data_IF_160326374126
#
_entry.id   IF_160326374126
#
_cell.length_a   1.000
_cell.length_b   1.000
_cell.length_c   1.000
_cell.angle_alpha   90.00
_cell.angle_beta   90.00
_cell.angle_gamma   90.00
#
_symmetry.space_group_name_H-M   'P 1'
#
loop_
_entity.id
_entity.type
_entity.pdbx_description
1 polymer ?
#
# COMPACT_ATOMS: atom_id res chain seq x y z
N UNK A 1 -9.79 -31.61 0.19
CA UNK A 1 -10.48 -31.35 1.13
C UNK A 1 -9.80 -31.44 2.58
N UNK A 2 -9.85 -29.78 3.49
CA UNK A 2 -8.94 -30.17 4.72
C UNK A 2 -9.15 -31.21 5.49
N UNK A 3 -7.66 -31.79 6.12
CA UNK A 3 -8.42 -32.95 6.92
C UNK A 3 -8.34 -32.18 8.38
N UNK A 4 -9.50 -32.01 9.11
CA UNK A 4 -10.14 -31.48 10.10
C UNK A 4 -9.95 -32.26 11.08
N UNK A 5 -9.14 -34.04 11.24
CA UNK A 5 -8.76 -34.34 12.49
C UNK A 5 -7.86 -34.36 12.38
N UNK A 6 -6.39 -33.78 11.82
CA UNK A 6 -5.01 -33.65 11.76
C UNK A 6 -5.22 -31.76 12.87
N UNK A 7 -6.06 -31.27 12.02
CA UNK A 7 -6.53 -29.63 12.82
C UNK A 7 -7.11 -30.29 13.91
N UNK A 8 -7.44 -31.41 14.57
CA UNK A 8 -7.92 -30.73 15.98
C UNK A 8 -6.96 -31.40 16.79
N UNK A 9 -5.64 -32.89 16.17
CA UNK A 9 -4.94 -33.03 17.19
C UNK A 9 -3.98 -31.74 17.36
N UNK A 10 -3.52 -31.12 16.24
CA UNK A 10 -2.59 -29.93 16.04
C UNK A 10 -3.18 -28.96 17.14
N UNK A 11 -4.61 -28.48 17.46
CA UNK A 11 -5.02 -27.72 18.35
C UNK A 11 -4.26 -28.53 20.13
N UNK A 12 -5.09 -29.76 20.10
CA UNK A 12 -4.64 -30.24 21.16
C UNK A 12 -3.16 -30.31 21.56
N UNK A 13 -2.25 -30.39 20.68
CA UNK A 13 -0.88 -30.21 20.81
C UNK A 13 -0.21 -28.69 21.10
N UNK A 14 -0.84 -28.07 20.89
CA UNK A 14 -1.08 -26.36 21.32
C UNK A 14 -1.24 -25.95 22.26
N UNK A 15 -2.07 -26.71 22.90
CA UNK A 15 -2.76 -26.92 24.26
C UNK A 15 -1.58 -27.58 25.21
N UNK A 16 -1.49 -28.71 25.00
CA UNK A 16 -1.12 -29.28 26.03
C UNK A 16 0.57 -28.75 26.53
N UNK A 17 1.30 -28.03 25.23
CA UNK A 17 2.88 -27.80 24.89
C UNK A 17 3.04 -26.59 26.63
N UNK A 18 4.32 -26.75 27.11
CA UNK A 18 4.35 -25.81 28.08
C UNK A 18 5.10 -24.20 27.82
N UNK A 19 4.88 -23.95 26.40
CA UNK A 19 4.67 -22.89 26.09
C UNK A 19 3.74 -21.56 26.57
N UNK A 20 4.41 -20.23 27.03
CA UNK A 20 3.50 -19.48 27.13
C UNK A 20 1.77 -19.08 26.07
N UNK A 21 1.14 -18.77 27.23
CA UNK A 21 -0.09 -18.39 26.29
C UNK A 21 -0.22 -17.46 25.44
N UNK A 22 0.48 -16.37 24.97
CA UNK A 22 0.74 -15.63 24.28
C UNK A 22 0.93 -16.26 22.82
N UNK A 23 2.34 -17.63 23.14
CA UNK A 23 2.79 -17.93 22.28
C UNK A 23 1.85 -19.44 21.74
N UNK A 24 1.32 -19.75 22.36
CA UNK A 24 0.18 -20.94 22.13
C UNK A 24 -0.80 -20.14 21.27
N UNK A 25 -1.38 -18.60 21.08
CA UNK A 25 -2.57 -17.99 20.84
C UNK A 25 -1.93 -17.42 19.37
N UNK A 26 -0.65 -17.05 19.05
CA UNK A 26 -0.20 -17.44 18.48
C UNK A 26 -0.68 -18.70 16.89
N UNK A 27 0.08 -20.14 17.91
CA UNK A 27 0.06 -20.82 17.03
C UNK A 27 -1.68 -21.16 16.69
N UNK A 28 -2.41 -20.81 17.43
CA UNK A 28 -3.87 -20.97 17.30
C UNK A 28 -3.99 -19.85 16.22
N UNK A 29 -3.70 -18.77 16.14
CA UNK A 29 -4.13 -18.07 14.79
C UNK A 29 -3.38 -18.47 13.21
N UNK A 30 -1.92 -19.33 13.15
CA UNK A 30 -1.73 -19.67 12.37
C UNK A 30 -2.12 -21.02 11.64
N UNK A 31 -2.91 -21.96 12.52
CA UNK A 31 -3.75 -23.17 12.21
C UNK A 31 -4.98 -22.51 11.93
N UNK A 32 -5.75 -21.44 12.13
CA UNK A 32 -6.41 -20.59 11.41
C UNK A 32 -6.64 -20.10 10.03
N UNK A 33 -5.22 -19.29 9.98
CA UNK A 33 -4.45 -18.93 8.81
C UNK A 33 -4.65 -20.20 7.53
N UNK A 34 -3.86 -20.87 8.20
CA UNK A 34 -3.80 -22.52 7.08
C UNK A 34 -5.08 -22.91 6.43
N UNK A 35 -5.56 -23.36 7.57
CA UNK A 35 -7.38 -23.43 7.64
C UNK A 35 -8.13 -22.76 6.67
N UNK A 36 -8.09 -21.81 7.12
CA UNK A 36 -8.68 -20.59 5.73
C UNK A 36 -8.48 -20.82 4.71
N UNK A 37 -6.75 -20.58 4.13
CA UNK A 37 -6.09 -20.77 3.26
C UNK A 37 -6.49 -21.87 2.16
N UNK A 38 -6.61 -23.14 2.59
CA UNK A 38 -7.11 -24.25 2.36
C UNK A 38 -8.83 -24.52 1.90
N UNK A 39 -9.29 -23.91 2.71
CA UNK A 39 -11.20 -24.01 2.38
C UNK A 39 -11.06 -22.62 1.18
N UNK A 40 -10.06 -21.99 0.83
CA UNK A 40 -10.87 -20.85 -0.29
C UNK A 40 -9.54 -21.09 -1.30
N UNK A 41 -8.35 -22.15 -1.28
CA UNK A 41 -8.17 -22.26 -2.14
C UNK A 41 -8.71 -23.08 -3.93
N UNK A 42 -9.77 -23.39 -3.78
CA UNK A 42 -10.36 -23.19 -5.02
C UNK A 42 -11.23 -22.09 -5.75
N UNK A 43 -11.44 -21.15 -4.76
CA UNK A 43 -12.16 -20.18 -5.15
C UNK A 43 -11.35 -18.99 -6.08
N UNK A 44 -12.03 -18.15 -7.03
CA UNK A 44 -11.76 -17.42 -8.08
C UNK A 44 -11.14 -16.25 -7.33
N UNK A 45 -11.91 -16.10 -6.31
CA UNK A 45 -11.90 -14.60 -5.39
C UNK A 45 -10.37 -14.62 -5.05
N UNK A 46 -9.90 -12.79 -4.92
CA UNK A 46 -8.21 -13.66 -4.02
C UNK A 46 -8.82 -12.61 -2.84
N UNK A 47 -8.16 -12.70 -1.65
CA UNK A 47 -8.37 -12.37 0.23
C UNK A 47 -7.52 -11.82 0.32
N UNK A 48 -7.15 -10.59 0.76
CA UNK A 48 -6.26 -9.93 0.63
C UNK A 48 -5.18 -10.06 2.50
N UNK A 49 -6.16 -10.19 3.27
CA UNK A 49 -5.92 -10.61 4.75
C UNK A 49 -6.82 -11.85 5.07
N UNK A 50 -6.91 -11.94 6.56
CA UNK A 50 -7.78 -12.96 7.37
C UNK A 50 -8.83 -12.74 7.85
N UNK A 51 -9.36 -11.50 7.73
CA UNK A 51 -10.42 -10.73 8.07
C UNK A 51 -11.56 -10.82 6.95
N UNK A 52 -11.08 -10.30 5.56
CA UNK A 52 -11.84 -10.74 4.45
C UNK A 52 -12.16 -12.25 4.16
N UNK A 53 -11.29 -13.22 4.63
CA UNK A 53 -11.36 -14.64 4.13
C UNK A 53 -12.22 -15.22 5.05
N UNK A 54 -11.88 -14.80 6.54
CA UNK A 54 -12.96 -15.17 7.26
C UNK A 54 -14.40 -14.66 7.11
N UNK A 55 -14.71 -13.53 6.78
CA UNK A 55 -16.08 -12.91 6.16
C UNK A 55 -16.94 -13.83 5.09
N UNK A 56 -15.89 -13.79 4.01
CA UNK A 56 -16.25 -14.86 2.87
C UNK A 56 -16.67 -16.15 3.34
N UNK A 57 -15.91 -17.28 4.57
CA UNK A 57 -15.89 -18.17 4.86
C UNK A 57 -17.46 -18.19 5.69
N UNK A 58 -17.32 -17.12 6.56
CA UNK A 58 -18.88 -16.99 7.24
C UNK A 58 -20.02 -17.07 6.37
N UNK A 59 -20.31 -16.47 5.37
CA UNK A 59 -21.09 -16.19 4.08
C UNK A 59 -21.18 -17.77 3.53
N UNK A 60 -20.12 -18.62 3.22
CA UNK A 60 -20.06 -19.71 1.97
C UNK A 60 -20.65 -20.63 3.17
N UNK A 61 -19.83 -20.66 4.58
CA UNK A 61 -20.94 -21.64 5.70
C UNK A 61 -21.58 -21.46 6.14
N UNK A 62 -22.25 -20.39 6.07
CA UNK A 62 -23.77 -19.93 7.52
C UNK A 62 -23.02 -20.12 8.71
N UNK A 63 -21.50 -19.48 8.90
CA UNK A 63 -20.76 -19.48 10.16
C UNK A 63 -21.83 -18.60 10.86
N UNK A 64 -22.71 -18.92 12.46
CA UNK A 64 -23.27 -18.13 13.16
C UNK A 64 -22.52 -16.33 13.33
N UNK A 65 -22.90 -15.38 13.45
CA UNK A 65 -22.09 -14.43 13.50
C UNK A 65 -21.73 -14.23 15.18
N UNK A 66 -21.58 -15.42 16.23
CA UNK A 66 -21.34 -15.36 17.28
C UNK A 66 -20.04 -15.60 17.14
N UNK A 67 -19.70 -17.02 16.36
CA UNK A 67 -18.57 -17.81 15.69
C UNK A 67 -17.87 -17.41 14.84
N UNK A 68 -18.11 -16.78 13.87
CA UNK A 68 -17.72 -15.26 13.14
C UNK A 68 -16.66 -14.46 14.11
N UNK A 69 -17.36 -13.61 15.17
CA UNK A 69 -17.05 -12.70 16.17
C UNK A 69 -15.84 -13.50 16.76
N UNK A 70 -15.90 -14.89 17.41
CA UNK A 70 -14.72 -15.67 17.85
C UNK A 70 -13.32 -15.56 16.87
N UNK A 71 -13.67 -15.90 15.88
CA UNK A 71 -12.75 -16.30 15.01
C UNK A 71 -11.85 -14.66 14.18
N UNK A 72 -12.69 -13.54 14.37
CA UNK A 72 -12.60 -12.33 14.08
C UNK A 72 -11.58 -11.77 15.37
N UNK A 73 -12.23 -11.86 16.37
CA UNK A 73 -11.53 -11.30 17.71
C UNK A 73 -10.13 -12.15 18.07
N UNK A 74 -10.03 -13.81 17.76
CA UNK A 74 -8.55 -14.49 17.97
C UNK A 74 -7.67 -13.28 17.32
N UNK A 75 -8.09 -12.81 15.61
CA UNK A 75 -7.28 -12.57 15.20
C UNK A 75 -7.14 -10.57 15.19
N UNK A 76 -8.17 -10.14 16.00
CA UNK A 76 -7.76 -8.98 16.64
C UNK A 76 -6.65 -9.22 18.18
N UNK A 77 -7.58 -10.06 18.61
CA UNK A 77 -6.37 -10.11 20.12
C UNK A 77 -5.08 -10.39 20.29
N UNK A 78 -4.65 -11.43 18.77
CA UNK A 78 -3.01 -11.70 18.95
C UNK A 78 -2.69 -10.44 18.08
N UNK A 79 -3.12 -9.40 17.43
CA UNK A 79 -2.28 -8.13 17.16
C UNK A 79 -2.35 -7.28 17.89
N UNK A 80 -3.03 -7.39 19.14
CA UNK A 80 -2.83 -6.31 20.43
C UNK A 80 -2.33 -6.55 21.35
N UNK A 81 -2.17 -8.23 21.50
CA UNK A 81 -1.40 -8.65 22.59
C UNK A 81 0.40 -7.90 22.54
N UNK A 82 0.57 -8.37 20.47
CA UNK A 82 1.73 -8.13 19.79
C UNK A 82 2.66 -6.43 20.38
N UNK A 83 1.25 -5.57 20.15
CA UNK A 83 0.99 -4.17 20.33
C UNK A 83 1.57 -3.81 21.48
N UNK A 84 0.96 -4.04 22.54
CA UNK A 84 0.90 -3.79 23.47
C UNK A 84 1.39 -4.32 25.00
N UNK A 85 2.40 -5.68 24.32
CA UNK A 85 2.78 -6.29 24.92
C UNK A 85 1.92 -6.40 26.58
N UNK A 86 0.85 -7.26 26.17
CA UNK A 86 -0.34 -7.71 27.38
C UNK A 86 0.00 -9.32 27.47
N UNK A 87 -0.38 -9.86 28.56
CA UNK A 87 -0.83 -11.02 29.05
C UNK A 87 -1.95 -11.63 28.55
N UNK A 88 -1.96 -12.49 27.92
CA UNK A 88 -3.56 -13.42 27.80
C UNK A 88 -3.29 -14.04 29.41
N UNK A 89 -4.61 -14.13 29.92
CA UNK A 89 -5.02 -14.92 30.56
C UNK A 89 -5.92 -15.98 30.16
N UNK A 90 -5.47 -17.71 31.17
CA UNK A 90 -6.07 -18.50 30.65
C UNK A 90 -7.41 -18.67 30.25
N UNK A 91 -8.41 -17.91 30.58
CA UNK A 91 -9.61 -18.56 30.66
C UNK A 91 -10.28 -17.43 28.85
N UNK A 92 -9.45 -16.55 29.01
CA UNK A 92 -9.31 -16.20 27.41
C UNK A 92 -8.94 -17.00 26.41
N UNK A 93 -7.53 -17.86 26.38
CA UNK A 93 -6.89 -18.52 25.48
C UNK A 93 -8.06 -19.40 25.19
N UNK A 94 -9.18 -20.25 26.50
CA UNK A 94 -9.84 -21.25 26.64
C UNK A 94 -10.36 -20.99 25.28
N UNK A 95 -11.17 -19.72 25.38
CA UNK A 95 -12.53 -18.69 24.70
C UNK A 95 -11.67 -18.97 23.03
N UNK A 96 -10.38 -18.57 22.68
CA UNK A 96 -10.49 -18.52 21.15
C UNK A 96 -10.12 -20.54 20.59
N UNK A 97 -9.58 -21.22 21.54
CA UNK A 97 -9.42 -22.88 21.52
C UNK A 97 -10.64 -23.13 21.01
N UNK A 98 -11.46 -23.06 21.90
CA UNK A 98 -13.06 -23.77 21.80
C UNK A 98 -13.40 -23.37 20.34
N UNK A 99 -13.29 -21.31 20.40
CA UNK A 99 -13.58 -20.86 19.07
C UNK A 99 -13.09 -21.36 17.58
N UNK A 100 -11.81 -21.63 17.75
CA UNK A 100 -11.25 -22.62 16.34
C UNK A 100 -12.10 -24.56 16.54
N UNK A 101 -12.00 -25.25 17.80
CA UNK A 101 -12.85 -26.37 17.23
C UNK A 101 -14.19 -26.03 17.20
N UNK A 102 -14.99 -25.32 17.95
CA UNK A 102 -16.47 -25.46 17.52
C UNK A 102 -16.30 -24.47 15.60
N UNK A 103 -15.13 -24.20 15.36
CA UNK A 103 -15.68 -23.62 13.77
C UNK A 103 -15.09 -25.00 12.78
N UNK A 104 -14.29 -25.89 13.22
CA UNK A 104 -13.93 -26.99 12.90
C UNK A 104 -15.06 -28.43 12.48
N UNK A 105 -15.52 -28.38 14.53
CA UNK A 105 -16.50 -29.16 13.93
C UNK A 105 -17.88 -28.77 13.14
N UNK A 106 -18.22 -27.00 13.08
CA UNK A 106 -19.20 -27.16 12.34
C UNK A 106 -18.79 -27.16 10.80
N UNK A 107 -17.68 -27.23 9.97
CA UNK A 107 -17.31 -27.96 8.54
C UNK A 107 -17.41 -29.13 8.68
N UNK A 108 -16.99 -30.05 9.72
CA UNK A 108 -17.47 -31.41 9.47
C UNK A 108 -18.88 -32.05 9.87
N UNK A 109 -20.12 -30.87 9.83
CA UNK A 109 -21.19 -31.45 9.68
C UNK A 109 -21.48 -31.84 11.21
N UNK A 110 -20.58 -31.89 12.36
CA UNK A 110 -21.54 -32.10 13.76
C UNK A 110 -21.48 -30.70 14.51
N UNK A 111 -23.17 -31.31 15.37
CA UNK A 111 -23.39 -30.30 16.06
C UNK A 111 -22.50 -29.96 17.13
N UNK A 112 -22.77 -28.33 16.75
CA UNK A 112 -22.05 -27.35 18.05
C UNK A 112 -22.38 -27.40 18.84
N UNK A 113 -21.91 -27.41 20.48
CA UNK A 113 -22.05 -27.13 21.61
C UNK A 113 -22.15 -25.77 22.14
N UNK A 114 -23.38 -25.04 21.88
CA UNK A 114 -23.47 -22.86 22.42
C UNK A 114 -23.59 -23.11 23.81
N UNK A 115 -22.40 -22.93 23.83
CA UNK A 115 -21.75 -22.36 25.18
C UNK A 115 -22.61 -21.22 25.09
N UNK A 116 -23.23 -20.70 26.81
CA UNK A 116 -23.58 -19.59 26.67
C UNK A 116 -22.31 -18.60 27.51
N UNK A 117 -22.08 -17.26 27.36
CA UNK A 117 -21.05 -16.75 28.18
C UNK A 117 -20.62 -15.39 27.15
N UNK A 118 -20.45 -14.86 26.28
CA UNK A 118 -20.33 -13.75 25.99
C UNK A 118 -21.17 -12.93 25.13
N UNK A 119 -21.96 -11.58 25.76
CA UNK A 119 -22.43 -10.62 25.07
C UNK A 119 -21.47 -9.56 24.17
N UNK A 120 -22.41 -9.99 22.25
CA UNK A 120 -21.25 -8.71 22.06
C UNK A 120 -21.79 -7.76 21.90
N UNK A 121 -20.25 -6.81 22.86
CA UNK A 121 -20.64 -5.39 23.28
C UNK A 121 -19.90 -4.72 21.92
N UNK A 122 -20.63 -4.41 20.79
CA UNK A 122 -19.62 -3.31 20.20
C UNK A 122 -18.65 -2.54 20.34
N UNK A 123 -17.65 -2.38 20.40
CA UNK A 123 -16.84 -1.52 21.02
C UNK A 123 -16.80 0.12 20.07
N UNK A 124 -16.90 1.32 20.69
CA UNK A 124 -16.98 2.71 19.90
C UNK A 124 -16.53 3.31 19.25
N UNK A 125 -16.58 3.15 17.86
CA UNK A 125 -16.15 3.59 16.77
C UNK A 125 -15.69 4.98 17.18
N UNK A 126 -14.87 5.82 16.72
CA UNK A 126 -14.29 7.21 16.74
C UNK A 126 -13.39 7.98 17.15
N UNK A 127 -11.96 7.35 17.84
CA UNK A 127 -10.67 7.60 18.14
C UNK A 127 -10.15 7.70 16.65
N UNK A 128 -10.45 6.94 15.96
CA UNK A 128 -9.45 6.18 14.60
C UNK A 128 -9.45 8.04 13.40
N UNK A 129 -8.54 7.90 13.24
CA UNK A 129 -8.43 8.55 12.14
C UNK A 129 -8.66 7.33 10.73
N UNK A 130 -8.11 6.21 10.34
CA UNK A 130 -8.42 5.31 9.76
C UNK A 130 -9.47 4.27 9.87
N UNK A 131 -10.50 4.00 9.47
CA UNK A 131 -11.00 2.43 9.66
C UNK A 131 -11.19 1.81 8.51
N UNK A 132 -10.54 0.90 8.40
CA UNK A 132 -10.74 -0.48 7.60
C UNK A 132 -12.03 -1.43 7.84
N UNK A 133 -12.60 -1.24 6.92
CA UNK A 133 -14.10 -1.88 6.59
C UNK A 133 -14.40 -3.06 5.18
N UNK A 134 -15.16 -3.63 5.51
CA UNK A 134 -15.80 -4.40 4.37
C UNK A 134 -17.08 -4.41 4.07
N UNK A 135 -17.54 -4.05 2.64
CA UNK A 135 -18.82 -3.82 2.07
C UNK A 135 -19.59 -4.92 2.49
N UNK A 136 -20.79 -4.77 3.24
CA UNK A 136 -21.92 -5.49 3.26
C UNK A 136 -22.78 -5.65 2.18
N UNK A 137 -23.40 -4.96 2.30
CA UNK A 137 -24.38 -4.02 1.55
C UNK A 137 -24.51 -2.45 0.61
N UNK A 138 -24.69 -2.41 -0.40
CA UNK A 138 -25.03 -0.88 -1.04
C UNK A 138 -26.19 -0.48 -1.21
N UNK A 139 -27.20 0.38 -0.56
CA UNK A 139 -28.29 1.34 -0.66
C UNK A 139 -27.79 2.06 -1.19
N UNK A 140 -28.47 2.30 -2.59
CA UNK A 140 -28.43 3.08 -3.76
C UNK A 140 -29.49 4.21 -3.58
N UNK A 141 -30.37 4.47 -3.07
CA UNK A 141 -31.25 5.17 -2.72
C UNK A 141 -31.35 5.99 -1.79
N UNK A 142 -30.17 5.69 -0.78
CA UNK A 142 -30.09 6.35 0.65
C UNK A 142 -28.45 6.70 0.10
N UNK A 143 -27.72 6.81 -0.87
CA UNK A 143 -26.68 6.43 -0.89
C UNK A 143 -25.54 6.23 0.54
N UNK A 144 -26.33 5.40 0.97
CA UNK A 144 -25.37 4.53 2.30
C UNK A 144 -24.77 2.91 1.75
N UNK A 145 -23.59 2.98 2.83
CA UNK A 145 -22.68 1.76 2.07
C UNK A 145 -22.77 0.80 3.88
N UNK A 146 -23.62 -0.24 4.13
CA UNK A 146 -23.42 -0.95 4.97
C UNK A 146 -22.25 -1.66 5.13
N UNK A 147 -21.16 -1.48 6.35
CA UNK A 147 -19.70 -2.48 6.12
C UNK A 147 -19.67 -3.06 7.31
N UNK A 148 -18.89 -3.86 7.33
CA UNK A 148 -18.29 -4.38 8.57
C UNK A 148 -16.88 -4.24 9.11
N UNK A 149 -16.29 -3.86 10.54
CA UNK A 149 -15.26 -3.23 10.97
C UNK A 149 -14.55 -4.32 11.02
N UNK A 150 -12.89 -4.10 10.51
CA UNK A 150 -12.01 -5.01 10.40
C UNK A 150 -11.15 -4.98 11.61
N UNK A 151 -11.74 -4.05 12.65
CA UNK A 151 -10.47 -3.61 13.56
C UNK A 151 -11.51 -3.74 14.59
N UNK A 152 -12.45 -4.02 14.48
CA UNK A 152 -13.47 -3.97 15.88
C UNK A 152 -14.70 -5.23 15.76
N UNK A 153 -14.13 -6.50 15.99
CA UNK A 153 -15.37 -7.60 15.14
C UNK A 153 -16.59 -7.73 15.34
N UNK A 154 -17.29 -7.90 14.37
CA UNK A 154 -18.82 -8.15 14.90
C UNK A 154 -19.46 -6.23 14.64
N UNK A 155 -18.84 -5.55 14.49
CA UNK A 155 -19.44 -3.85 14.92
C UNK A 155 -19.46 -3.57 13.05
N UNK A 156 -20.60 -3.63 12.71
CA UNK A 156 -21.25 -2.92 11.70
C UNK A 156 -21.67 -1.86 11.93
N UNK A 157 -20.80 -1.12 10.53
CA UNK A 157 -21.08 0.56 10.41
C UNK A 157 -21.88 0.85 9.29
N UNK A 158 -22.47 2.04 9.11
CA UNK A 158 -23.03 2.73 8.22
C UNK A 158 -22.14 3.87 7.79
N UNK A 159 -21.87 4.03 6.31
CA UNK A 159 -20.40 5.19 5.66
C UNK A 159 -21.78 5.62 4.92
N UNK A 160 -22.10 6.79 5.42
CA UNK A 160 -22.92 7.60 4.20
C UNK A 160 -21.83 8.37 3.38
N UNK A 161 -22.24 8.11 1.95
CA UNK A 161 -21.63 8.64 0.53
C UNK A 161 -21.88 10.27 0.34
N UNK A 162 -20.98 10.96 -0.46
CA UNK A 162 -21.52 12.32 -0.70
C UNK A 162 -21.81 11.77 -2.34
N UNK A 163 -23.11 11.88 -2.42
CA UNK A 163 -23.05 11.24 -3.99
C UNK A 163 -22.42 12.00 -4.82
N UNK A 164 -21.58 13.44 -5.15
CA UNK A 164 -20.97 14.30 -5.82
C UNK A 164 -19.53 13.56 -6.16
N UNK A 165 -19.11 13.40 -4.79
CA UNK A 165 -17.79 12.62 -4.78
C UNK A 165 -17.58 11.53 -4.63
N UNK A 166 -18.40 10.60 -4.33
CA UNK A 166 -18.30 8.90 -4.07
C UNK A 166 -19.75 8.51 -4.51
N UNK A 167 -19.15 7.79 -5.91
CA UNK A 167 -20.78 7.59 -5.90
C UNK A 167 -20.85 6.06 -5.58
N UNK A 168 -21.98 5.84 -4.75
CA UNK A 168 -22.53 4.37 -4.55
C UNK A 168 -22.15 3.20 -5.34
N UNK A 169 -22.61 3.64 -6.64
CA UNK A 169 -22.73 2.62 -7.28
C UNK A 169 -21.03 2.10 -7.57
N UNK A 170 -20.06 2.40 -7.47
CA UNK A 170 -18.78 2.14 -7.18
C UNK A 170 -18.32 1.30 -6.74
N UNK A 171 -19.25 0.69 -5.42
CA UNK A 171 -18.72 -0.08 -4.52
C UNK A 171 -19.25 -1.30 -4.88
N UNK A 172 -19.17 -2.54 -4.18
CA UNK A 172 -19.72 -3.73 -4.39
C UNK A 172 -19.66 -4.74 -3.24
N UNK A 173 -20.40 -5.70 -2.90
CA UNK A 173 -20.53 -6.47 -1.59
C UNK A 173 -18.99 -7.12 -1.77
N UNK A 174 -18.51 -7.27 -0.71
CA UNK A 174 -17.06 -7.92 -0.23
C UNK A 174 -15.92 -6.71 -0.54
N UNK A 175 -16.13 -5.83 -1.41
CA UNK A 175 -15.10 -4.31 -1.45
C UNK A 175 -14.55 -4.19 -0.07
N UNK A 176 -12.90 -4.36 -0.21
CA UNK A 176 -12.41 -3.16 1.11
C UNK A 176 -12.49 -2.22 0.85
N UNK A 177 -12.41 -1.42 1.84
CA UNK A 177 -12.58 0.45 2.23
C UNK A 177 -11.56 0.53 3.17
N UNK A 178 -10.74 1.85 2.86
CA UNK A 178 -9.99 2.46 3.67
C UNK A 178 -10.89 4.08 3.97
N UNK A 179 -11.45 4.13 5.13
CA UNK A 179 -12.50 5.26 5.61
C UNK A 179 -11.55 6.31 6.23
N UNK A 180 -11.38 7.42 5.56
CA UNK A 180 -10.09 7.97 5.70
C UNK A 180 -10.39 9.64 6.64
N UNK A 181 -10.29 9.69 7.42
CA UNK A 181 -10.32 11.27 8.71
C UNK A 181 -11.84 11.70 8.68
N UNK A 182 -12.73 10.60 8.99
CA UNK A 182 -14.01 10.49 8.95
C UNK A 182 -14.65 11.09 10.37
N UNK A 183 -16.09 11.75 10.50
CA UNK A 183 -16.84 12.12 11.40
C UNK A 183 -18.13 10.74 11.65
N UNK A 184 -18.82 11.30 12.73
CA UNK A 184 -19.70 10.65 13.21
C UNK A 184 -21.37 11.50 13.33
N UNK A 185 -22.07 11.40 11.77
CA UNK A 185 -23.43 12.56 12.10
C UNK A 185 -24.13 12.18 13.32
N UNK A 186 -25.03 12.60 13.71
CA UNK A 186 -26.46 12.34 14.80
C UNK A 186 -27.03 11.25 14.48
N UNK A 187 -26.90 10.66 13.60
CA UNK A 187 -27.84 9.38 13.37
C UNK A 187 -26.92 7.89 13.84
N UNK A 188 -25.42 8.72 13.90
CA UNK A 188 -24.39 7.58 14.21
C UNK A 188 -23.56 7.13 12.81
N UNK A 189 -24.18 7.71 11.72
CA UNK A 189 -23.24 7.30 10.42
C UNK A 189 -21.81 7.81 10.35
N UNK A 190 -21.19 7.01 9.67
CA UNK A 190 -19.80 7.60 9.56
C UNK A 190 -19.86 8.47 7.79
N UNK A 191 -19.24 9.55 8.36
CA UNK A 191 -18.65 10.98 6.58
C UNK A 191 -17.36 10.89 7.03
N UNK A 192 -16.87 9.97 5.89
CA UNK A 192 -15.67 10.00 5.46
C UNK A 192 -15.14 11.18 4.59
N UNK A 193 -13.51 11.80 4.54
CA UNK A 193 -13.23 12.56 4.24
C UNK A 193 -12.79 11.85 2.73
N UNK A 194 -11.98 10.76 2.74
CA UNK A 194 -11.76 9.93 1.64
C UNK A 194 -12.13 8.48 1.88
N UNK A 195 -12.60 7.99 1.07
CA UNK A 195 -12.58 6.68 0.87
C UNK A 195 -11.63 6.23 -0.18
N UNK A 196 -10.82 5.11 0.12
CA UNK A 196 -9.82 4.18 -0.88
C UNK A 196 -10.46 3.26 -0.68
N UNK A 197 -11.23 2.57 -2.18
CA UNK A 197 -11.09 1.43 -2.62
C UNK A 197 -9.98 0.09 -2.60
N UNK A 198 -10.00 -0.54 -1.99
CA UNK A 198 -9.47 -1.86 -2.30
C UNK A 198 -7.77 -1.41 -2.08
N UNK A 199 -7.66 -0.92 -0.78
CA UNK A 199 -6.61 -0.42 -0.30
C UNK A 199 -5.14 -1.29 -0.47
N UNK A 200 -5.02 -2.23 -0.52
CA UNK A 200 -4.28 -3.23 -1.37
C UNK A 200 -4.00 -3.31 -2.50
N UNK A 201 -4.69 -3.00 -3.41
CA UNK A 201 -4.03 -2.81 -4.61
C UNK A 201 -3.41 -1.40 -4.65
N UNK A 202 -2.45 -1.38 -3.90
CA UNK A 202 -1.45 -0.04 -4.71
C UNK A 202 -0.94 0.14 -5.94
N UNK A 203 -1.31 1.58 -6.23
CA UNK A 203 -1.04 2.08 -7.68
C UNK A 203 0.17 2.70 -7.43
N UNK A 204 1.10 2.90 -8.00
CA UNK A 204 2.32 3.62 -8.26
C UNK A 204 1.86 5.40 -8.44
N UNK A 205 2.52 5.89 -7.92
CA UNK A 205 2.63 7.25 -7.78
C UNK A 205 2.28 8.50 -9.24
N UNK A 206 3.58 7.34 -9.78
CA UNK A 206 3.76 8.06 -11.31
C UNK A 206 2.36 7.69 -12.29
N UNK A 207 1.89 6.46 -11.83
CA UNK A 207 0.89 6.21 -12.64
C UNK A 207 -0.44 7.20 -12.42
N UNK A 208 -0.57 7.52 -11.29
CA UNK A 208 -1.65 8.26 -10.35
C UNK A 208 -1.72 10.12 -11.22
N UNK A 209 0.02 10.64 -11.10
CA UNK A 209 0.60 11.64 -11.79
C UNK A 209 0.42 11.68 -13.45
N UNK A 210 0.35 10.63 -14.19
CA UNK A 210 0.10 10.79 -15.31
C UNK A 210 -1.60 10.79 -15.78
N UNK A 211 -2.59 10.81 -14.82
CA UNK A 211 -3.69 11.18 -14.95
C UNK A 211 -3.89 12.81 -14.93
N UNK A 212 -2.86 13.51 -14.41
CA UNK A 212 -3.28 14.83 -14.55
C UNK A 212 -2.37 15.54 -15.03
N UNK A 213 -2.68 16.12 -16.38
CA UNK A 213 -1.92 17.17 -17.26
C UNK A 213 -2.87 18.17 -17.83
N UNK A 214 -2.12 19.16 -17.78
CA UNK A 214 -2.44 21.05 -17.73
C UNK A 214 -3.45 21.08 -18.83
N UNK A 215 -3.64 19.73 -19.38
CA UNK A 215 -4.43 19.85 -20.72
C UNK A 215 -5.85 19.02 -20.27
N UNK A 216 -5.45 18.38 -19.52
CA UNK A 216 -6.74 17.17 -19.26
C UNK A 216 -6.16 16.26 -17.99
N UNK A 217 -7.41 16.53 -17.10
CA UNK A 217 -7.11 15.11 -15.71
C UNK A 217 -8.55 14.15 -16.00
N UNK A 218 -7.80 12.89 -16.38
CA UNK A 218 -8.53 11.51 -16.99
C UNK A 218 -7.52 10.01 -16.64
N UNK A 219 -8.67 9.49 -15.69
CA UNK A 219 -8.14 7.95 -15.65
C UNK A 219 -7.95 7.06 -16.60
N UNK A 220 -8.05 7.90 -17.84
CA UNK A 220 -7.78 7.26 -19.57
C UNK A 220 -6.04 6.85 -19.90
N UNK A 221 -5.03 8.13 -18.93
CA UNK A 221 -3.70 8.07 -19.11
C UNK A 221 -3.57 6.55 -19.03
N UNK A 222 -4.01 6.28 -17.38
CA UNK A 222 -3.48 4.86 -16.84
C UNK A 222 -3.38 3.85 -17.73
N UNK A 223 -5.17 4.07 -18.54
CA UNK A 223 -5.59 2.82 -18.72
C UNK A 223 -4.44 2.36 -20.38
N UNK A 224 -4.13 4.07 -20.92
CA UNK A 224 -3.45 4.43 -22.81
C UNK A 224 -1.96 3.56 -22.16
N UNK A 225 -1.42 3.54 -20.79
CA UNK A 225 0.21 3.73 -20.96
C UNK A 225 -0.07 2.18 -20.93
N UNK A 226 -0.52 1.39 -20.37
CA UNK A 226 -1.07 -0.13 -20.16
C UNK A 226 -1.40 -1.28 -21.33
N UNK A 227 -1.38 -0.26 -22.84
CA UNK A 227 -1.65 -0.66 -23.72
C UNK A 227 -0.73 0.14 -24.86
N UNK A 228 -0.02 1.20 -24.43
CA UNK A 228 1.04 1.51 -25.32
C UNK A 228 2.49 0.25 -25.45
N UNK A 229 3.18 0.50 -26.48
CA UNK A 229 4.59 -0.53 -26.17
C UNK A 229 5.46 0.69 -26.11
N UNK A 230 6.60 -0.02 -24.80
CA UNK A 230 7.62 0.69 -24.34
C UNK A 230 8.26 1.02 -25.38
N UNK A 231 8.62 2.43 -25.63
CA UNK A 231 9.81 3.06 -26.67
C UNK A 231 11.13 3.24 -25.96
N UNK A 232 11.73 2.72 -26.95
CA UNK A 232 13.49 2.87 -26.62
C UNK A 232 13.10 4.20 -27.05
N UNK A 233 13.84 5.57 -26.71
CA UNK A 233 13.76 7.22 -26.84
C UNK A 233 14.91 7.37 -26.32
N UNK A 234 15.52 8.59 -26.56
CA UNK A 234 16.63 9.38 -26.63
C UNK A 234 16.31 9.73 -24.87
N UNK A 235 15.18 10.69 -25.12
CA UNK A 235 14.98 11.33 -23.80
C UNK A 235 14.65 10.32 -22.46
N UNK A 236 14.23 9.62 -22.78
CA UNK A 236 14.37 7.98 -21.96
C UNK A 236 15.54 7.71 -21.46
N UNK A 237 16.26 7.30 -22.70
CA UNK A 237 17.62 7.42 -22.17
C UNK A 237 18.45 8.47 -21.31
N UNK A 238 18.38 9.52 -21.81
CA UNK A 238 18.44 10.78 -21.02
C UNK A 238 18.14 10.81 -19.33
N UNK A 239 16.93 10.01 -19.46
CA UNK A 239 16.24 10.22 -17.68
C UNK A 239 17.27 9.22 -16.74
N UNK A 240 17.21 7.60 -17.18
CA UNK A 240 17.50 6.70 -16.92
C UNK A 240 19.54 7.28 -16.68
N UNK A 241 20.20 8.39 -17.55
CA UNK A 241 21.28 8.60 -17.24
C UNK A 241 21.34 9.51 -16.26
N UNK A 242 20.44 10.68 -16.33
CA UNK A 242 20.52 11.24 -15.24
C UNK A 242 20.34 10.87 -13.51
N UNK A 243 19.30 9.59 -13.57
CA UNK A 243 19.22 9.00 -11.95
C UNK A 243 20.73 8.49 -11.76
N UNK A 244 21.21 7.62 -12.91
CA UNK A 244 22.75 7.25 -13.12
C UNK A 244 23.84 8.03 -12.42
N UNK A 245 23.43 9.49 -13.27
CA UNK A 245 24.26 10.51 -12.90
C UNK A 245 24.06 11.19 -11.26
N UNK A 246 23.43 10.97 -10.86
CA UNK A 246 22.54 11.51 -9.32
C UNK A 246 23.54 9.91 -8.48
N UNK A 247 23.55 9.29 -8.86
CA UNK A 247 23.82 7.95 -7.92
C UNK A 247 25.19 8.00 -7.55
N UNK A 248 25.89 7.96 -8.95
CA UNK A 248 27.16 8.05 -8.92
C UNK A 248 28.25 9.44 -8.09
N UNK A 249 27.26 10.53 -7.95
CA UNK A 249 27.53 11.75 -7.54
C UNK A 249 27.20 11.86 -6.21
N UNK A 250 26.33 11.13 -5.69
CA UNK A 250 26.31 11.10 -4.08
C UNK A 250 27.16 9.96 -3.10
N UNK A 251 27.14 9.14 -3.88
CA UNK A 251 28.28 8.16 -3.42
C UNK A 251 29.96 8.59 -3.49
N UNK A 252 30.09 9.58 -4.33
CA UNK A 252 31.24 9.46 -4.17
C UNK A 252 31.85 10.42 -2.89
N UNK A 253 33.08 10.17 -2.82
CA UNK A 253 33.81 10.79 -1.73
C UNK A 253 33.81 12.71 -1.70
N UNK A 254 34.44 12.60 -3.11
CA UNK A 254 34.44 13.83 -3.85
C UNK A 254 34.46 13.74 -5.10
N UNK A 255 32.88 14.61 -5.09
CA UNK A 255 31.71 14.72 -6.46
C UNK A 255 32.24 15.38 -7.26
N UNK A 256 33.07 16.55 -7.24
CA UNK A 256 33.83 17.64 -7.62
C UNK A 256 35.09 16.58 -9.06
N UNK A 257 35.73 15.73 -8.59
CA UNK A 257 36.30 14.83 -9.18
C UNK A 257 35.55 14.02 -10.26
N UNK A 258 34.60 14.00 -9.98
CA UNK A 258 33.55 12.64 -11.26
C UNK A 258 34.02 13.11 -12.24
N UNK A 259 34.28 12.08 -13.24
CA UNK A 259 34.25 12.86 -14.49
C UNK A 259 33.26 11.84 -15.44
N UNK A 260 32.73 12.91 -16.07
CA UNK A 260 31.79 12.83 -17.12
C UNK A 260 31.80 11.59 -18.06
N UNK A 261 33.28 11.68 -18.77
CA UNK A 261 33.32 10.67 -19.66
C UNK A 261 33.44 8.89 -19.00
N UNK A 262 34.11 9.35 -17.81
CA UNK A 262 33.96 7.87 -17.17
C UNK A 262 32.88 7.39 -16.33
N UNK A 263 31.83 8.10 -16.28
CA UNK A 263 30.81 8.04 -15.69
C UNK A 263 29.60 7.50 -16.80
N UNK A 264 29.50 8.10 -18.16
CA UNK A 264 29.25 7.69 -18.79
C UNK A 264 29.26 6.05 -19.58
N UNK A 265 30.65 6.45 -19.64
CA UNK A 265 31.61 5.08 -20.23
C UNK A 265 30.75 3.86 -19.40
N UNK A 266 30.49 4.16 -18.21
CA UNK A 266 30.01 3.03 -16.75
C UNK A 266 28.44 2.72 -17.22
N UNK A 267 27.50 3.81 -17.62
CA UNK A 267 26.37 3.28 -17.50
C UNK A 267 26.03 3.18 -18.82
N UNK A 268 27.24 3.58 -20.07
CA UNK A 268 26.75 2.64 -21.39
C UNK A 268 27.04 1.03 -21.38
N UNK A 269 28.14 0.67 -20.32
CA UNK A 269 28.27 -0.54 -20.32
C UNK A 269 27.55 -1.83 -19.83
N UNK A 270 26.25 -0.82 -18.89
CA UNK A 270 25.21 -1.55 -18.02
C UNK A 270 24.15 -1.56 -18.99
N UNK A 271 23.79 -0.73 -19.91
CA UNK A 271 22.78 -1.06 -20.82
C UNK A 271 22.88 -0.60 -22.38
N UNK A 272 24.12 -1.50 -22.79
CA UNK A 272 24.41 -1.45 -24.02
C UNK A 272 23.16 -1.64 -25.11
N UNK A 273 22.83 -2.47 -24.95
CA UNK A 273 21.27 -3.08 -26.15
C UNK A 273 20.47 -1.58 -26.37
N UNK A 274 20.09 -0.82 -25.12
CA UNK A 274 19.29 0.56 -24.57
C UNK A 274 19.79 1.18 -25.54
N UNK A 275 21.45 1.26 -25.46
CA UNK A 275 21.74 2.58 -26.06
C UNK A 275 21.92 2.53 -27.66
N UNK A 276 22.13 1.38 -27.84
CA UNK A 276 22.45 0.30 -29.33
C UNK A 276 21.20 0.13 -30.02
N UNK A 277 20.09 0.28 -29.79
CA UNK A 277 18.78 0.08 -30.07
C UNK A 277 18.10 1.10 -30.65
N UNK A 278 18.21 2.61 -29.79
CA UNK A 278 17.72 3.78 -29.64
C UNK A 278 17.72 4.41 -30.78
N UNK A 279 16.94 4.69 -31.91
CA UNK A 279 16.86 4.90 -33.48
C UNK A 279 17.44 6.18 -33.53
N UNK A 280 16.71 6.87 -32.16
CA UNK A 280 17.27 8.40 -32.19
C UNK A 280 18.56 8.95 -31.97
N UNK A 281 18.98 7.82 -31.56
CA UNK A 281 20.83 8.21 -31.58
C UNK A 281 21.25 7.74 -32.39
N UNK A 282 21.08 6.81 -33.56
CA UNK A 282 21.59 5.48 -34.50
C UNK A 282 22.59 6.18 -35.10
N UNK A 283 22.57 7.70 -35.26
CA UNK A 283 23.46 8.17 -36.49
C UNK A 283 24.87 8.84 -35.32
N UNK A 284 26.05 8.67 -36.14
CA UNK A 284 27.25 9.32 -35.24
C UNK A 284 26.69 10.78 -34.73
N UNK A 285 26.10 11.46 -35.68
CA UNK A 285 25.29 12.93 -35.43
C UNK A 285 24.55 12.95 -34.32
N UNK A 286 23.50 12.39 -34.27
CA UNK A 286 22.57 11.94 -33.22
C UNK A 286 23.21 11.84 -31.80
N UNK A 287 24.09 10.75 -32.07
CA UNK A 287 24.57 10.17 -30.74
C UNK A 287 25.33 10.90 -30.00
N UNK A 288 26.27 11.93 -30.83
CA UNK A 288 27.24 13.38 -30.04
C UNK A 288 26.44 14.25 -30.11
N UNK A 289 25.31 14.55 -30.33
CA UNK A 289 24.09 15.20 -29.73
C UNK A 289 23.86 14.83 -28.40
N UNK A 290 23.10 13.47 -28.34
CA UNK A 290 22.57 13.07 -26.95
C UNK A 290 23.98 13.45 -25.82
N UNK A 291 25.13 12.83 -26.45
CA UNK A 291 26.30 12.98 -25.53
C UNK A 291 26.15 14.76 -25.35
N UNK A 292 26.49 15.41 -25.93
CA UNK A 292 25.99 16.66 -25.67
C UNK A 292 25.28 17.20 -24.11
N UNK A 293 24.21 16.54 -24.37
CA UNK A 293 23.05 16.94 -23.57
C UNK A 293 22.88 16.36 -22.19
N UNK A 294 23.34 15.20 -22.76
CA UNK A 294 23.81 14.12 -21.67
C UNK A 294 25.09 14.82 -20.46
N UNK A 295 26.16 15.33 -20.84
CA UNK A 295 27.19 16.49 -20.54
C UNK A 295 26.57 17.55 -19.88
N UNK A 296 25.50 18.09 -20.47
CA UNK A 296 25.05 19.31 -19.79
C UNK A 296 24.08 18.78 -18.74
N UNK A 297 23.23 17.67 -18.23
CA UNK A 297 22.34 17.24 -17.65
C UNK A 297 23.48 16.51 -16.26
N UNK A 298 24.68 16.25 -16.39
CA UNK A 298 26.11 15.94 -15.82
C UNK A 298 25.96 17.07 -14.67
N UNK A 299 26.73 17.99 -15.59
CA UNK A 299 26.98 19.12 -14.79
C UNK A 299 25.85 20.18 -14.23
N UNK A 300 24.93 19.86 -14.14
CA UNK A 300 23.39 20.27 -13.66
C UNK A 300 23.76 19.58 -12.69
N UNK A 301 23.53 18.19 -12.54
CA UNK A 301 23.54 17.41 -11.42
C UNK A 301 24.43 17.43 -10.55
N UNK A 302 25.38 17.64 -10.71
CA UNK A 302 26.67 18.23 -10.38
C UNK A 302 26.75 19.21 -9.13
N UNK A 303 27.24 20.11 -9.84
CA UNK A 303 26.24 21.94 -9.91
C UNK A 303 25.02 21.94 -8.07
N UNK A 304 24.45 20.94 -8.68
CA UNK A 304 23.13 20.75 -7.47
C UNK A 304 23.64 20.16 -6.46
N UNK A 305 24.47 19.58 -6.60
CA UNK A 305 24.44 18.37 -5.62
C UNK A 305 25.95 18.89 -4.75
N UNK A 306 26.73 19.63 -5.39
CA UNK A 306 28.37 20.48 -4.88
C UNK A 306 27.84 22.13 -4.55
N UNK A 307 26.57 22.79 -5.24
CA UNK A 307 26.47 23.82 -4.26
C UNK A 307 25.23 24.00 -4.21
N UNK A 308 24.36 23.72 -4.79
CA UNK A 308 22.84 23.71 -4.34
C UNK A 308 22.39 22.98 -3.01
N UNK A 309 22.52 21.67 -2.72
CA UNK A 309 21.99 20.96 -1.87
C UNK A 309 22.52 21.70 -0.42
N UNK A 310 23.75 22.00 -0.36
CA UNK A 310 24.60 22.76 0.65
C UNK A 310 23.89 24.20 1.24
N UNK A 311 23.53 24.62 0.02
CA UNK A 311 23.04 26.37 0.76
C UNK A 311 21.08 25.91 0.84
N UNK A 312 20.81 24.74 0.70
CA UNK A 312 19.75 24.56 1.13
C UNK A 312 19.31 24.05 2.48
N UNK A 313 20.68 23.47 2.81
CA UNK A 313 20.60 22.64 4.13
C UNK A 313 20.88 21.03 4.14
N UNK A 314 20.48 20.28 2.32
CA UNK A 314 20.42 19.63 1.94
C UNK A 314 21.52 18.52 2.23
N UNK A 315 22.38 17.59 3.09
CA UNK A 315 22.82 17.17 3.83
C UNK A 315 23.25 15.49 2.83
N UNK A 316 24.02 15.27 1.91
CA UNK A 316 24.11 14.06 1.69
C UNK A 316 24.40 12.85 2.49
N UNK A 317 24.93 12.89 3.45
CA UNK A 317 25.20 11.82 4.49
C UNK A 317 24.09 11.09 5.06
N UNK A 318 22.29 12.64 4.41
CA UNK A 318 21.69 12.11 5.32
C UNK A 318 20.26 12.13 4.28
N UNK A 319 21.28 11.86 3.06
CA UNK A 319 19.77 11.42 1.82
C UNK A 319 20.01 9.54 1.70
N UNK A 320 18.94 9.49 1.50
CA UNK A 320 18.50 8.12 0.75
C UNK A 320 18.44 8.10 -0.71
N UNK A 321 18.96 7.35 -1.79
CA UNK A 321 18.42 7.24 -3.06
C UNK A 321 17.52 6.02 -3.40
N UNK A 322 16.49 6.11 -4.24
CA UNK A 322 15.49 5.41 -4.34
C UNK A 322 14.66 4.67 -3.95
N UNK A 323 14.74 5.21 -2.37
CA UNK A 323 13.50 4.84 -1.09
C UNK A 323 12.42 4.25 -1.79
N UNK A 324 11.38 3.36 -1.65
CA UNK A 324 10.21 2.90 -1.94
C UNK A 324 9.35 3.08 -0.40
N UNK A 325 8.34 3.02 -0.87
CA UNK A 325 6.96 3.55 -0.31
C UNK A 325 6.27 2.54 -0.47
N UNK A 326 5.39 2.53 0.85
CA UNK A 326 4.10 1.92 0.65
C UNK A 326 2.97 2.28 1.33
N UNK A 327 1.68 2.82 0.58
CA UNK A 327 0.59 3.76 1.50
C UNK A 327 -0.59 2.71 1.66
N UNK A 328 -0.93 1.44 2.60
CA UNK A 328 -2.07 0.91 2.95
C UNK A 328 -3.69 1.54 2.89
N UNK A 329 -3.13 3.10 3.97
CA UNK A 329 -3.86 3.98 4.46
C UNK A 329 -4.44 4.63 2.69
N UNK A 330 -3.53 5.05 2.23
CA UNK A 330 -4.15 5.58 0.45
C UNK A 330 -4.53 4.86 -0.12
N UNK A 331 -3.84 3.69 -0.84
CA UNK A 331 -3.68 2.31 -1.93
C UNK A 331 -2.30 3.24 -2.79
N UNK A 332 -1.34 3.84 -2.13
CA UNK A 332 -0.13 3.89 -3.03
C UNK A 332 0.90 3.22 -2.97
N UNK A 333 1.56 3.44 -3.90
CA UNK A 333 3.36 3.22 -3.74
C UNK A 333 4.22 3.93 -4.18
N UNK A 334 5.17 3.89 -4.26
CA UNK A 334 5.89 4.81 -5.06
C UNK A 334 7.53 4.39 -4.75
N UNK A 335 8.35 5.07 -5.37
CA UNK A 335 9.86 5.06 -5.46
C UNK A 335 10.31 6.34 -5.73
N UNK A 336 10.72 6.98 -4.65
CA UNK A 336 11.45 8.49 -4.61
C UNK A 336 12.89 8.56 -4.77
N UNK A 337 13.21 9.64 -6.33
CA UNK A 337 14.48 9.68 -6.63
C UNK A 337 15.60 9.73 -5.18
N UNK A 338 15.11 10.67 -4.57
CA UNK A 338 15.73 10.88 -3.54
C UNK A 338 15.42 11.55 -1.91
N UNK A 339 15.73 11.11 -1.31
CA UNK A 339 14.56 11.87 0.32
C UNK A 339 15.89 12.25 1.16
N UNK A 340 15.94 13.41 1.51
CA UNK A 340 16.83 14.00 2.56
C UNK A 340 15.95 13.77 3.88
N UNK A 341 16.36 13.06 5.11
CA UNK A 341 15.74 13.09 6.02
C UNK A 341 16.66 13.84 7.32
N UNK A 342 16.27 14.93 7.52
CA UNK A 342 16.42 15.84 8.52
C UNK A 342 15.72 15.51 9.72
N UNK A 343 15.75 15.67 10.78
CA UNK A 343 15.60 14.67 12.10
C UNK A 343 13.93 13.96 12.38
N UNK A 344 13.16 15.16 12.02
CA UNK A 344 11.49 14.61 11.20
C UNK A 344 11.09 15.45 10.01
N UNK A 345 11.85 15.82 9.40
CA UNK A 345 11.21 16.73 8.29
C UNK A 345 11.98 15.62 7.15
N UNK A 346 11.05 15.09 6.28
CA UNK A 346 11.25 14.50 4.67
C UNK A 346 10.98 15.43 3.64
N UNK A 347 12.53 15.73 3.04
CA UNK A 347 12.62 16.67 2.01
C UNK A 347 12.49 15.67 0.88
N UNK A 348 11.46 15.70 0.19
CA UNK A 348 11.73 14.82 -1.01
C UNK A 348 12.15 16.09 -2.17
N UNK A 349 13.21 15.38 -3.07
CA UNK A 349 13.94 15.63 -4.58
C UNK A 349 13.65 14.82 -5.67
N UNK A 350 12.73 14.94 -6.90
CA UNK A 350 12.45 14.51 -7.75
C UNK A 350 12.74 14.88 -8.68
N UNK A 351 13.84 14.01 -9.45
CA UNK A 351 14.54 14.44 -10.81
C UNK A 351 13.66 14.45 -12.57
N UNK A 352 13.30 15.61 -12.96
CA UNK A 352 12.95 15.39 -14.57
C UNK A 352 14.23 15.71 -15.77
N UNK A 353 14.26 15.21 -16.23
CA UNK A 353 15.00 15.26 -17.43
C UNK A 353 14.29 15.85 -18.85
N UNK A 354 13.03 15.93 -18.80
CA UNK A 354 12.20 17.09 -19.54
C UNK A 354 12.41 18.35 -19.66
N UNK A 355 11.63 19.01 -20.70
CA UNK A 355 11.91 20.40 -20.81
C UNK A 355 11.11 21.16 -20.15
N UNK A 356 11.68 22.21 -19.50
CA UNK A 356 10.39 23.58 -18.74
C UNK A 356 8.89 23.25 -19.44
N UNK A 357 8.01 23.54 -17.97
CA UNK A 357 6.44 23.19 -19.01
C UNK A 357 6.46 24.55 -19.35
N UNK A 358 5.29 24.83 -20.24
CA UNK A 358 5.26 25.98 -21.05
C UNK A 358 4.85 26.68 -20.01
N UNK A 359 5.16 28.16 -20.23
CA UNK A 359 5.85 28.67 -20.82
C UNK A 359 7.21 28.67 -19.86
N UNK A 360 8.35 28.52 -21.22
CA UNK A 360 9.55 28.29 -20.85
C UNK A 360 10.36 28.92 -19.86
N UNK A 361 9.79 30.33 -20.11
CA UNK A 361 10.21 31.52 -19.17
C UNK A 361 10.19 31.42 -17.63
N UNK A 362 9.28 30.96 -17.48
CA UNK A 362 8.85 30.88 -16.01
C UNK A 362 9.36 29.30 -15.42
N UNK A 363 11.07 30.02 -14.86
CA UNK A 363 11.53 28.78 -14.23
C UNK A 363 11.05 28.19 -12.93
N UNK A 364 10.32 28.68 -12.19
CA UNK A 364 9.75 28.20 -10.94
C UNK A 364 8.37 27.48 -11.64
N UNK A 365 7.70 26.72 -12.83
CA UNK A 365 6.83 26.31 -13.43
C UNK A 365 7.04 24.67 -12.75
N UNK A 366 5.93 24.40 -12.11
CA UNK A 366 6.06 23.09 -12.33
C UNK A 366 4.85 22.08 -12.78
N UNK A 367 4.72 21.41 -13.74
CA UNK A 367 3.72 20.82 -14.18
C UNK A 367 2.75 19.68 -13.27
N UNK A 368 1.65 19.96 -13.99
CA UNK A 368 0.46 19.59 -13.04
C UNK A 368 1.00 18.02 -12.45
N UNK A 369 1.74 17.21 -13.71
CA UNK A 369 1.70 15.78 -13.25
C UNK A 369 2.76 15.60 -12.05
N UNK A 370 3.53 16.82 -12.32
CA UNK A 370 4.83 16.43 -11.56
C UNK A 370 4.77 16.94 -9.53
N UNK A 371 3.73 18.23 -9.86
CA UNK A 371 2.93 18.37 -8.59
C UNK A 371 1.95 17.58 -7.65
N UNK A 372 1.00 16.51 -8.67
CA UNK A 372 0.74 15.73 -7.90
C UNK A 372 1.57 14.50 -7.37
N UNK A 373 2.60 13.98 -8.50
CA UNK A 373 3.62 13.33 -8.28
C UNK A 373 4.02 13.33 -6.23
N UNK A 374 5.06 15.06 -6.07
CA UNK A 374 4.98 15.18 -5.37
C UNK A 374 4.47 15.16 -4.27
N UNK A 375 2.93 15.71 -4.35
CA UNK A 375 1.83 15.41 -3.54
C UNK A 375 1.45 13.92 -2.82
N UNK A 376 1.10 13.16 -3.80
CA UNK A 376 1.39 11.52 -3.49
C UNK A 376 2.32 11.10 -2.49
N UNK A 377 3.69 11.52 -3.37
CA UNK A 377 4.64 11.29 -2.17
C UNK A 377 4.42 11.51 -0.95
N UNK A 378 4.35 12.90 -0.48
CA UNK A 378 4.01 13.27 0.67
C UNK A 378 3.02 13.04 1.31
N UNK A 379 1.76 12.26 1.08
CA UNK A 379 0.88 11.68 1.65
C UNK A 379 1.04 10.21 1.94
N UNK A 380 2.38 9.63 1.04
CA UNK A 380 2.86 8.47 1.87
C UNK A 380 3.94 8.47 2.86
N UNK A 381 5.19 9.61 2.80
CA UNK A 381 5.81 10.07 3.85
C UNK A 381 5.06 9.66 4.76
N UNK A 382 3.64 10.50 5.15
CA UNK A 382 3.31 10.78 6.30
C UNK A 382 2.51 9.55 7.12
N UNK A 383 2.64 8.79 6.17
CA UNK A 383 1.53 7.32 6.66
C UNK A 383 2.58 6.59 7.21
N UNK A 384 4.16 6.60 7.00
CA UNK A 384 4.81 6.01 7.56
C UNK A 384 5.41 6.05 9.34
#
# INVERSE_FOLDING_TARGET
MPDYTAYLTDIQEVSISESALNDKLFELKKLLERLSRELTSGESVQFPNLFSRLVFLAQQHRIPNRLEWQLQHLRVRTKEIREKNEELVEAEYRQHERALINFLELLSGNKTNSDEGLTLSPQPIGKERTLRVQVQAVDNEKAEIRCLSEKHPGTEVTVRCDALSSPVDHFWEGAQLNLIDFTVDKNGRLLPKLIVLEPDYLIDASAIAECFHDYCVTPMHYFRNKFETPENRSYLLLGNLANFFLDELIFAQQPDEVSFDETFLKSFRQSPFEYTSCRDIATDEDFRDFMRKARTQFENIKRVITEDFPRRGINLHQCTLEPSFFSERYGFQGRLDLLHINKKAYEIVELKSGKLPYPAYDTGKIALNHEVQTGVYRLMTESV
#
